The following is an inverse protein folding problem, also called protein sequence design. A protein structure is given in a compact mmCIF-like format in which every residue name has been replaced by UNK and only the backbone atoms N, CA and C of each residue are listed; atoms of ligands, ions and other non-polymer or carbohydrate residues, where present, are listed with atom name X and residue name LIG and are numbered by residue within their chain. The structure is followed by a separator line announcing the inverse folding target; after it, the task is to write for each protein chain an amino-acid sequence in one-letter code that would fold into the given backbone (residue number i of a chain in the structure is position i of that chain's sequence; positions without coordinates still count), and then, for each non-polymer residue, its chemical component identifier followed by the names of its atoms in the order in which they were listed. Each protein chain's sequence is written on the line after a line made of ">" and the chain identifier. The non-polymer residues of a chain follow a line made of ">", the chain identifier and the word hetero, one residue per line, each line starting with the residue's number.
data_IF_310296358779
#
_entry.id   IF_310296358779
#
_cell.length_a   1.000
_cell.length_b   1.000
_cell.length_c   1.000
_cell.angle_alpha   90.00
_cell.angle_beta   90.00
_cell.angle_gamma   90.00
#
_symmetry.space_group_name_H-M   'P 1'
#
loop_
_entity.id
_entity.type
_entity.pdbx_description
1 polymer ?
#
# COMPACT_ATOMS: atom_id res chain seq x y z
N UNK A 1 -2.67 -16.16 8.53
CA UNK A 1 -2.79 -14.42 9.09
C UNK A 1 -3.61 -15.14 10.28
N UNK A 2 -3.88 -14.26 11.15
CA UNK A 2 -4.20 -13.15 12.50
C UNK A 2 -5.48 -12.62 12.14
N UNK A 3 -6.37 -12.35 12.35
CA UNK A 3 -7.64 -11.77 12.47
C UNK A 3 -6.98 -9.82 12.67
N UNK A 4 -5.79 -9.69 12.56
CA UNK A 4 -5.03 -8.51 12.46
C UNK A 4 -4.62 -8.47 11.14
N UNK A 5 -4.26 -8.85 10.22
CA UNK A 5 -3.64 -8.78 9.21
C UNK A 5 -1.84 -9.32 8.88
N UNK A 6 -1.59 -9.16 8.57
CA UNK A 6 -0.06 -9.17 7.73
C UNK A 6 1.05 -8.19 8.40
N UNK A 7 1.65 -8.12 9.15
CA UNK A 7 2.55 -7.13 9.81
C UNK A 7 3.29 -6.37 8.59
N UNK A 8 3.42 -5.40 8.77
CA UNK A 8 4.60 -4.67 8.00
C UNK A 8 5.73 -4.83 7.51
N UNK A 9 6.59 -5.37 8.72
CA UNK A 9 7.58 -6.41 8.34
C UNK A 9 7.42 -7.48 7.15
N UNK A 10 6.40 -8.23 7.18
CA UNK A 10 6.22 -9.60 6.53
C UNK A 10 5.63 -8.56 4.85
N UNK A 11 4.88 -7.69 5.22
CA UNK A 11 4.70 -7.10 3.48
C UNK A 11 5.45 -6.30 3.00
N UNK A 12 6.61 -5.68 3.97
CA UNK A 12 8.33 -5.36 3.26
C UNK A 12 8.79 -6.66 3.02
N UNK A 13 9.22 -7.59 3.64
CA UNK A 13 10.19 -8.68 3.51
C UNK A 13 9.31 -9.31 1.91
N UNK A 14 8.04 -9.74 1.86
CA UNK A 14 7.42 -10.39 0.81
C UNK A 14 7.42 -9.45 -0.93
N UNK A 15 7.72 -8.28 -0.67
CA UNK A 15 7.85 -7.17 -1.66
C UNK A 15 8.77 -7.04 -1.98
N UNK A 16 10.33 -7.41 -1.32
CA UNK A 16 11.55 -7.15 -1.06
C UNK A 16 12.07 -8.86 -1.98
N UNK A 17 11.27 -9.78 -1.39
CA UNK A 17 11.63 -11.01 -1.96
C UNK A 17 11.02 -11.75 -3.49
N UNK A 18 9.62 -10.79 -3.74
CA UNK A 18 9.31 -10.62 -5.22
C UNK A 18 10.32 -9.59 -6.67
N UNK A 19 10.74 -8.59 -5.91
CA UNK A 19 11.37 -7.74 -6.60
C UNK A 19 13.20 -8.47 -6.96
N UNK A 20 13.17 -9.13 -6.04
CA UNK A 20 14.72 -9.73 -6.25
C UNK A 20 14.28 -10.86 -6.97
N UNK A 21 13.56 -11.56 -7.27
CA UNK A 21 13.15 -12.87 -7.84
C UNK A 21 13.24 -12.62 -9.23
N UNK A 22 12.50 -10.88 -9.85
CA UNK A 22 12.09 -10.81 -10.81
C UNK A 22 13.48 -10.42 -11.20
N UNK A 23 14.38 -9.27 -10.78
CA UNK A 23 15.15 -8.98 -11.04
C UNK A 23 16.52 -9.85 -11.47
N UNK A 24 16.30 -11.08 -10.49
CA UNK A 24 17.14 -11.74 -11.37
C UNK A 24 16.87 -12.93 -12.36
N UNK A 25 15.88 -12.26 -12.88
CA UNK A 25 15.23 -13.25 -14.01
C UNK A 25 15.64 -12.21 -15.02
N UNK A 26 15.56 -10.84 -14.66
CA UNK A 26 15.70 -9.76 -15.73
C UNK A 26 17.55 -9.77 -15.61
N UNK A 27 18.34 -10.56 -15.18
CA UNK A 27 19.86 -10.48 -15.17
C UNK A 27 19.88 -8.73 -14.56
N UNK A 28 19.05 -8.55 -13.64
CA UNK A 28 19.36 -7.44 -12.65
C UNK A 28 19.79 -7.38 -11.07
N UNK A 29 20.69 -6.59 -10.82
CA UNK A 29 20.62 -6.72 -9.42
C UNK A 29 20.05 -5.29 -9.04
N UNK A 30 19.69 -5.71 -7.31
CA UNK A 30 18.94 -4.73 -6.76
C UNK A 30 19.69 -4.89 -5.53
N UNK A 31 19.42 -3.33 -4.54
CA UNK A 31 19.83 -2.84 -3.08
C UNK A 31 19.03 -2.68 -2.60
N UNK A 32 18.81 -3.15 -1.18
CA UNK A 32 17.82 -2.58 -0.61
C UNK A 32 17.81 -2.19 1.00
N UNK A 33 17.47 -0.82 1.17
CA UNK A 33 18.12 -0.08 2.20
C UNK A 33 16.64 0.73 3.31
N UNK A 34 16.93 0.68 4.36
CA UNK A 34 16.15 1.11 5.22
C UNK A 34 16.13 2.46 4.90
N UNK A 35 14.71 3.13 5.01
CA UNK A 35 14.48 4.42 5.10
C UNK A 35 13.74 4.84 6.07
N UNK A 36 14.87 5.98 6.44
CA UNK A 36 14.73 7.03 8.31
C UNK A 36 14.09 7.79 7.95
N UNK A 37 12.85 8.31 9.18
CA UNK A 37 11.53 9.09 8.56
C UNK A 37 11.91 10.20 10.12
N UNK A 38 12.34 9.53 11.38
CA UNK A 38 12.30 9.98 12.60
C UNK A 38 13.90 10.10 12.95
N UNK A 39 14.98 11.19 13.56
CA UNK A 39 15.66 10.92 14.33
C UNK A 39 15.85 10.41 15.24
N UNK A 40 16.81 9.18 15.24
CA UNK A 40 16.55 8.49 16.44
C UNK A 40 15.39 6.98 16.38
N UNK A 41 15.36 7.15 15.07
CA UNK A 41 14.37 5.66 15.17
C UNK A 41 15.35 4.74 14.92
N UNK A 42 15.06 3.45 15.41
CA UNK A 42 15.80 2.51 15.29
C UNK A 42 16.02 2.23 13.50
N UNK A 43 17.13 2.56 12.50
CA UNK A 43 16.75 1.96 10.76
C UNK A 43 17.10 0.66 10.73
N UNK A 44 17.55 -0.33 11.45
CA UNK A 44 17.14 -1.62 11.14
C UNK A 44 15.86 -2.31 11.72
N UNK A 45 15.02 -1.25 12.12
CA UNK A 45 13.76 -1.85 12.51
C UNK A 45 12.57 -1.00 11.81
N UNK A 46 12.94 0.05 10.65
CA UNK A 46 12.13 0.41 10.25
C UNK A 46 11.40 -0.06 9.15
N UNK A 47 10.23 -0.53 8.87
CA UNK A 47 9.64 -0.98 7.52
C UNK A 47 9.42 -0.83 6.19
N UNK A 48 9.90 0.59 5.89
CA UNK A 48 10.11 1.30 5.08
C UNK A 48 11.29 1.13 4.42
N UNK A 49 11.78 0.85 3.07
CA UNK A 49 12.75 0.58 1.78
C UNK A 49 12.77 1.42 1.10
N UNK A 50 14.17 1.93 0.59
CA UNK A 50 14.41 1.89 -0.72
C UNK A 50 15.12 0.88 -1.54
N UNK A 51 14.12 0.61 -1.94
CA UNK A 51 15.07 -0.35 -3.59
C UNK A 51 15.36 0.11 -4.75
N UNK A 52 16.64 -0.05 -4.95
CA UNK A 52 17.22 0.73 -5.94
C UNK A 52 17.56 -0.40 -7.44
N UNK A 53 17.15 -0.07 -8.00
CA UNK A 53 17.37 -0.84 -9.43
C UNK A 53 18.43 0.12 -10.20
N UNK A 54 18.97 -0.14 -11.72
CA UNK A 54 19.99 0.19 -12.69
C UNK A 54 19.30 1.57 -12.97
N UNK A 55 17.86 1.44 -12.79
CA UNK A 55 17.34 2.63 -14.14
C UNK A 55 15.74 3.14 -13.16
N UNK A 56 16.15 3.27 -11.56
CA UNK A 56 15.37 3.87 -10.66
C UNK A 56 15.18 3.32 -9.17
N UNK A 57 14.73 4.06 -8.36
CA UNK A 57 14.63 3.82 -6.66
C UNK A 57 13.24 3.26 -7.12
N UNK A 58 12.75 2.21 -5.74
CA UNK A 58 11.41 2.10 -5.57
C UNK A 58 11.16 2.42 -4.04
N UNK A 59 10.47 3.62 -3.76
CA UNK A 59 10.30 3.89 -2.40
C UNK A 59 8.73 3.11 -1.48
N UNK A 60 9.37 1.85 -0.82
CA UNK A 60 7.93 1.01 -0.56
C UNK A 60 7.52 1.56 0.90
N UNK A 61 6.43 1.30 1.21
CA UNK A 61 5.87 1.76 2.26
C UNK A 61 4.56 1.29 2.41
N UNK A 62 4.56 0.11 3.54
CA UNK A 62 4.12 -1.26 3.97
C UNK A 62 3.22 -0.87 4.87
N UNK A 63 2.00 -1.06 4.59
CA UNK A 63 0.72 -0.48 5.70
C UNK A 63 -0.36 -1.73 6.21
N UNK A 64 -0.17 -2.22 7.74
CA UNK A 64 -0.93 -2.94 7.64
C UNK A 64 -2.67 -2.18 8.88
N UNK A 65 -3.62 -2.11 7.91
CA UNK A 65 -4.44 -0.64 7.73
C UNK A 65 -5.28 -1.44 8.93
N UNK A 66 -5.20 -1.07 9.94
CA UNK A 66 -6.31 -1.84 11.41
C UNK A 66 -7.79 -0.76 11.63
N UNK A 67 -7.47 0.54 11.35
CA UNK A 67 -9.04 1.31 11.24
C UNK A 67 -8.46 2.16 9.92
N UNK A 68 -9.20 2.11 8.23
CA UNK A 68 -9.47 2.80 7.53
C UNK A 68 -9.49 4.38 7.98
N UNK A 69 -9.46 4.80 8.94
CA UNK A 69 -10.22 5.87 9.39
C UNK A 69 -9.05 7.36 9.28
N UNK A 70 -9.52 8.39 9.74
CA UNK A 70 -8.73 9.36 9.06
C UNK A 70 -7.75 9.98 10.00
N UNK A 71 -7.36 9.06 11.06
CA UNK A 71 -5.77 9.00 11.89
C UNK A 71 -4.68 8.12 11.24
N UNK A 72 -5.19 7.19 10.26
CA UNK A 72 -4.47 6.43 9.11
C UNK A 72 -4.29 7.07 7.94
N UNK A 73 -5.19 7.93 7.61
CA UNK A 73 -5.25 8.40 6.20
C UNK A 73 -4.10 9.69 6.40
N UNK A 74 -4.34 10.27 8.19
CA UNK A 74 -3.32 11.59 8.11
C UNK A 74 -1.87 11.04 8.26
N UNK A 75 -1.91 9.65 9.05
CA UNK A 75 -0.30 9.31 9.35
C UNK A 75 0.54 8.97 7.71
N UNK A 76 -0.66 7.93 6.38
CA UNK A 76 0.16 7.87 5.58
C UNK A 76 0.59 9.19 4.89
N UNK A 77 -0.13 10.32 5.18
CA UNK A 77 0.50 11.41 4.07
C UNK A 77 1.30 12.55 5.10
N UNK A 78 1.70 12.17 6.10
CA UNK A 78 2.53 12.48 7.04
C UNK A 78 3.52 12.18 7.27
N UNK A 79 3.79 10.12 7.25
CA UNK A 79 5.03 9.79 6.66
C UNK A 79 5.45 10.41 5.35
N UNK A 80 4.70 10.24 4.13
CA UNK A 80 5.25 10.64 2.88
C UNK A 80 5.68 11.89 2.62
N UNK A 81 5.45 12.85 3.48
CA UNK A 81 5.43 14.71 3.58
C UNK A 81 6.83 14.44 3.85
N UNK A 82 7.07 13.50 5.29
CA UNK A 82 8.27 13.52 6.01
C UNK A 82 9.56 12.68 5.00
N UNK A 83 9.61 11.75 4.29
CA UNK A 83 10.09 11.11 3.40
C UNK A 83 9.90 12.22 2.01
N UNK A 84 9.24 12.37 1.53
CA UNK A 84 9.26 14.03 0.45
C UNK A 84 10.53 15.01 1.26
N UNK A 85 10.65 15.64 2.57
CA UNK A 85 11.26 16.64 2.67
C UNK A 85 12.62 16.19 2.75
N UNK A 86 12.92 14.87 3.70
CA UNK A 86 14.20 14.22 3.91
C UNK A 86 14.90 14.08 2.69
N UNK A 87 13.93 13.33 1.48
CA UNK A 87 15.12 12.61 0.39
C UNK A 87 14.80 13.19 -0.94
N UNK A 88 14.16 14.45 -0.98
CA UNK A 88 13.56 15.43 -2.41
C UNK A 88 15.20 15.76 -3.24
N UNK A 89 16.17 15.60 -2.25
CA UNK A 89 17.60 15.83 -2.88
C UNK A 89 17.75 14.95 -3.44
N UNK A 90 17.49 13.31 -3.00
CA UNK A 90 17.87 12.10 -4.02
C UNK A 90 16.72 11.34 -5.20
N UNK A 91 15.78 12.17 -4.98
CA UNK A 91 14.37 11.49 -5.70
C UNK A 91 15.12 11.73 -7.18
N UNK A 92 14.76 10.02 -7.87
CA UNK A 92 14.83 10.60 -9.45
C UNK A 92 13.83 10.61 -10.22
N UNK A 93 13.74 10.89 -11.03
CA UNK A 93 12.27 11.37 -12.25
C UNK A 93 11.72 9.51 -12.58
N UNK A 94 12.89 8.42 -12.85
CA UNK A 94 11.88 7.14 -12.65
C UNK A 94 11.97 6.23 -11.61
N UNK A 95 12.46 7.06 -10.25
CA UNK A 95 11.78 6.45 -8.78
C UNK A 95 10.19 6.22 -9.07
N UNK A 96 9.40 5.49 -8.21
CA UNK A 96 7.97 5.03 -7.92
C UNK A 96 8.40 5.29 -6.37
N UNK A 97 6.89 5.88 -5.86
CA UNK A 97 6.10 5.12 -4.48
C UNK A 97 5.24 4.04 -4.87
N UNK A 98 5.69 3.01 -3.84
CA UNK A 98 4.88 1.93 -3.40
C UNK A 98 4.56 1.65 -2.28
N UNK A 99 2.77 1.61 -2.14
CA UNK A 99 2.28 0.98 -1.34
C UNK A 99 1.30 -0.34 -1.31
N UNK A 100 1.94 -0.71 -0.48
CA UNK A 100 1.45 -2.34 -0.16
C UNK A 100 0.77 -2.25 1.46
N UNK A 101 -0.50 -2.35 0.61
CA UNK A 101 -1.49 -2.54 2.70
C UNK A 101 -1.92 -3.47 1.98
N UNK A 102 -2.69 -4.13 3.45
CA UNK A 102 -3.54 -4.79 4.04
C UNK A 102 -4.83 -4.77 4.75
N UNK A 103 -5.83 -4.98 4.78
CA UNK A 103 -7.19 -5.14 5.65
C UNK A 103 -8.18 -5.79 5.70
N UNK A 104 -8.72 -6.12 6.94
CA UNK A 104 -9.43 -6.72 6.84
C UNK A 104 -10.96 -5.92 6.65
N UNK A 105 -11.61 -5.86 6.30
CA UNK A 105 -13.03 -5.45 6.06
C UNK A 105 -13.99 -5.63 7.10
N UNK A 106 -14.41 -4.73 7.68
CA UNK A 106 -15.15 -4.99 8.82
C UNK A 106 -16.27 -3.61 8.93
N UNK A 107 -17.56 -3.44 9.92
CA UNK A 107 -18.91 -3.07 9.96
C UNK A 107 -18.48 -1.60 10.09
N UNK A 108 -17.42 -1.25 10.27
CA UNK A 108 -17.24 0.19 10.61
C UNK A 108 -17.44 1.05 9.11
N UNK A 109 -17.72 2.36 9.05
CA UNK A 109 -17.87 3.13 8.16
C UNK A 109 -16.77 3.28 7.48
N UNK A 110 -15.60 3.71 7.70
CA UNK A 110 -14.58 3.89 7.45
C UNK A 110 -13.58 2.63 6.82
N UNK A 111 -13.82 1.42 7.31
CA UNK A 111 -13.66 0.41 6.72
C UNK A 111 -14.06 -0.33 5.28
N UNK A 112 -15.44 -0.07 5.70
CA UNK A 112 -16.91 0.06 4.26
C UNK A 112 -16.36 0.98 2.71
N UNK A 113 -15.52 2.33 3.59
CA UNK A 113 -15.14 2.95 2.45
C UNK A 113 -13.52 3.04 1.86
N UNK A 114 -13.04 2.09 2.36
CA UNK A 114 -11.44 1.66 1.72
C UNK A 114 -11.17 1.75 0.72
N UNK A 115 -12.22 1.42 -0.12
CA UNK A 115 -12.23 0.79 -1.10
C UNK A 115 -12.68 1.83 -2.21
N UNK A 116 -13.67 2.40 -2.21
CA UNK A 116 -14.05 3.49 -2.82
C UNK A 116 -13.01 4.79 -2.47
N UNK A 117 -12.27 4.84 -1.59
CA UNK A 117 -11.25 5.44 -0.92
C UNK A 117 -9.79 4.99 -2.09
N UNK A 118 -9.24 4.54 -2.22
CA UNK A 118 -8.15 3.76 -2.85
C UNK A 118 -8.23 3.85 -4.31
N UNK A 119 -9.41 3.72 -4.77
CA UNK A 119 -9.77 3.55 -6.55
C UNK A 119 -10.29 4.55 -6.90
N UNK A 120 -10.96 5.60 -6.38
CA UNK A 120 -11.90 6.60 -6.61
C UNK A 120 -13.42 6.27 -7.35
N UNK A 121 -13.64 4.83 -6.89
CA UNK A 121 -14.81 4.50 -7.28
C UNK A 121 -14.57 2.95 -6.77
N UNK A 122 -16.43 2.48 -6.10
CA UNK A 122 -16.50 0.93 -5.95
C UNK A 122 -16.61 0.07 -6.77
N UNK A 123 -15.46 -1.52 -6.46
CA UNK A 123 -15.54 -2.23 -7.59
C UNK A 123 -17.25 -2.71 -8.08
N UNK A 124 -16.78 -3.02 -9.25
CA UNK A 124 -17.45 -3.55 -10.62
C UNK A 124 -18.45 -4.67 -9.71
N UNK A 125 -17.95 -5.71 -9.36
CA UNK A 125 -18.31 -6.60 -8.21
C UNK A 125 -19.07 -6.56 -7.13
N UNK A 126 -19.27 -5.18 -6.78
CA UNK A 126 -19.92 -5.02 -5.41
C UNK A 126 -21.05 -5.87 -4.82
N UNK A 127 -21.78 -6.40 -5.95
CA UNK A 127 -22.59 -7.05 -5.23
C UNK A 127 -22.04 -8.53 -4.86
N UNK A 128 -21.36 -9.27 -4.93
CA UNK A 128 -20.21 -9.91 -4.43
C UNK A 128 -19.80 -9.89 -2.80
N UNK A 129 -19.45 -8.57 -2.60
CA UNK A 129 -19.53 -8.24 -1.09
C UNK A 129 -20.53 -8.17 -0.36
N UNK A 130 -21.65 -7.16 -0.98
CA UNK A 130 -23.34 -7.95 -0.37
C UNK A 130 -23.65 -9.10 0.30
N UNK A 131 -23.17 -10.01 -1.04
CA UNK A 131 -23.29 -11.57 -0.21
C UNK A 131 -22.71 -12.20 0.71
N UNK A 132 -21.31 -11.29 1.00
CA UNK A 132 -21.01 -11.64 1.89
C UNK A 132 -20.91 -11.32 3.52
N UNK A 133 -22.08 -10.03 3.44
CA UNK A 133 -22.12 -9.58 4.56
C UNK A 133 -21.58 -8.37 4.48
N UNK A 134 -20.58 -7.87 3.65
CA UNK A 134 -19.65 -6.74 3.51
C UNK A 134 -20.39 -5.12 2.40
N UNK A 135 -20.73 -4.64 3.31
CA UNK A 135 -21.77 -3.57 2.78
C UNK A 135 -20.31 -2.65 2.51
N UNK A 136 -20.22 -1.78 1.59
CA UNK A 136 -19.45 -1.20 0.67
C UNK A 136 -19.32 0.27 0.61
N UNK A 137 -19.38 1.03 0.98
CA UNK A 137 -19.85 2.42 0.51
C UNK A 137 -18.68 3.64 0.18
N UNK A 138 -19.62 4.66 -0.35
CA UNK A 138 -18.44 5.61 -1.09
C UNK A 138 -17.89 6.51 0.09
N UNK A 139 -16.94 7.05 -0.67
CA UNK A 139 -15.63 7.82 0.49
C UNK A 139 -15.69 8.86 0.17
N UNK A 140 -16.01 10.21 1.39
CA UNK A 140 -15.87 11.14 1.20
C UNK A 140 -14.17 11.53 0.57
N UNK A 141 -13.74 13.01 -0.09
CA UNK A 141 -12.83 13.27 -0.39
C UNK A 141 -12.22 14.13 1.38
N UNK A 142 -10.63 14.00 1.33
CA UNK A 142 -9.92 13.91 0.46
C UNK A 142 -9.68 11.96 -0.05
N UNK A 143 -9.19 11.59 -0.89
CA UNK A 143 -9.12 10.29 -1.58
C UNK A 143 -8.10 10.41 -1.39
N UNK A 144 -7.53 8.65 -1.89
CA UNK A 144 -6.09 8.52 -2.15
C UNK A 144 -5.28 9.22 -2.65
N UNK A 145 -5.20 9.61 -4.43
CA UNK A 145 -4.99 10.45 -5.04
C UNK A 145 -4.82 11.81 -4.96
N UNK A 146 -6.13 12.70 -4.20
CA UNK A 146 -6.11 13.64 -4.05
C UNK A 146 -4.77 13.94 -2.72
N UNK A 147 -4.25 12.61 -2.34
CA UNK A 147 -3.27 12.76 -0.79
C UNK A 147 -2.56 12.95 -1.72
N UNK A 148 -2.07 12.55 -3.02
CA UNK A 148 -0.72 11.55 -3.07
C UNK A 148 -0.75 12.86 -4.03
N UNK A 149 -1.52 13.54 -5.10
CA UNK A 149 -1.23 15.01 -5.94
C UNK A 149 -0.78 15.67 -5.00
N UNK A 150 -1.02 16.44 -4.15
CA UNK A 150 -0.64 17.13 -2.97
C UNK A 150 0.70 16.96 -2.56
N UNK A 151 1.61 15.85 -2.44
CA UNK A 151 2.48 15.36 -2.37
C UNK A 151 3.26 15.26 -3.79
N UNK A 152 3.03 15.82 -4.75
CA UNK A 152 3.20 15.51 -6.67
C UNK A 152 3.76 13.91 -6.70
N UNK A 153 2.66 13.83 -6.33
CA UNK A 153 2.73 11.85 -6.67
C UNK A 153 1.70 11.77 -7.78
N UNK A 154 2.17 11.20 -8.88
CA UNK A 154 0.69 10.97 -9.83
C UNK A 154 0.66 9.56 -10.03
N UNK A 155 -0.60 8.80 -10.08
CA UNK A 155 -0.96 7.37 -9.80
C UNK A 155 -0.79 6.88 -11.29
N UNK A 156 0.14 5.97 -11.14
CA UNK A 156 0.47 4.89 -12.65
C UNK A 156 -0.40 3.71 -12.39
N UNK A 157 -0.53 3.26 -11.26
CA UNK A 157 -1.29 1.65 -11.12
C UNK A 157 -1.72 1.62 -9.81
N UNK A 158 -3.16 1.28 -9.60
CA UNK A 158 -3.84 0.78 -8.16
C UNK A 158 -4.77 -0.34 -8.43
N UNK A 159 -4.19 -1.37 -7.55
CA UNK A 159 -5.12 -2.58 -7.91
C UNK A 159 -5.56 -2.74 -6.42
N UNK A 160 -6.29 -3.92 -5.88
CA UNK A 160 -6.56 -4.71 -4.91
C UNK A 160 -6.77 -6.12 -5.28
N UNK A 161 -6.31 -6.99 -4.10
CA UNK A 161 -7.03 -8.46 -4.69
C UNK A 161 -7.43 -9.25 -2.80
N UNK A 162 -7.85 -10.50 -3.34
CA UNK A 162 -8.67 -11.27 -2.41
C UNK A 162 -7.69 -12.61 -2.16
N UNK A 163 -6.72 -12.48 -1.74
CA UNK A 163 -5.56 -13.47 -1.68
C UNK A 163 -6.34 -15.06 -1.13
N UNK A 164 -6.44 -14.71 -0.32
CA UNK A 164 -7.79 -16.04 0.98
C UNK A 164 -8.79 -16.15 0.29
N UNK A 165 -8.82 -17.59 -0.10
CA UNK A 165 -9.85 -18.87 -0.91
C UNK A 165 -10.18 -19.34 0.60
N UNK A 166 -11.98 -19.51 0.39
CA UNK A 166 -12.75 -20.64 1.56
C UNK A 166 -12.08 -21.96 1.19
N UNK A 167 -12.00 -23.19 2.26
CA UNK A 167 -11.75 -24.64 2.04
C UNK A 167 -12.82 -25.16 1.10
N UNK A 168 -14.55 -24.78 1.46
CA UNK A 168 -15.67 -25.27 1.10
C UNK A 168 -15.64 -25.59 -0.57
N UNK A 169 -15.64 -24.19 -1.35
CA UNK A 169 -15.74 -24.06 -2.37
C UNK A 169 -15.07 -23.80 -3.44
N UNK A 170 -13.92 -23.10 -2.93
CA UNK A 170 -12.56 -22.15 -3.52
C UNK A 170 -12.93 -21.06 -3.60
N UNK A 171 -14.18 -20.51 -3.02
CA UNK A 171 -14.86 -18.92 -3.24
C UNK A 171 -13.65 -18.25 -2.57
N UNK A 172 -13.41 -16.86 -2.82
CA UNK A 172 -12.36 -15.85 -2.69
C UNK A 172 -13.34 -14.73 -1.68
N UNK A 173 -12.28 -15.01 -0.29
CA UNK A 173 -13.43 -14.08 0.90
C UNK A 173 -12.80 -12.86 0.20
N UNK A 174 -13.93 -12.47 0.47
CA UNK A 174 -13.65 -10.50 0.12
C UNK A 174 -13.54 -9.79 1.43
N UNK A 175 -13.23 -10.69 2.13
CA UNK A 175 -13.44 -9.84 3.94
C UNK A 175 -11.81 -9.20 4.43
N UNK A 176 -10.94 -10.11 3.66
CA UNK A 176 -9.85 -9.77 3.45
C UNK A 176 -9.03 -8.85 2.08
N UNK A 177 -8.45 -7.81 2.21
CA UNK A 177 -7.77 -7.25 0.79
C UNK A 177 -6.25 -6.47 0.93
N UNK A 178 -6.11 -6.86 0.19
CA UNK A 178 -4.50 -6.19 -0.31
C UNK A 178 -4.21 -5.48 -1.20
N UNK A 179 -4.18 -4.12 -1.01
CA UNK A 179 -4.15 -3.15 -1.47
C UNK A 179 -2.67 -2.97 -2.00
N UNK A 180 -2.50 -2.65 -3.51
CA UNK A 180 -1.57 -2.04 -4.05
C UNK A 180 -1.25 -0.53 -5.09
N UNK A 181 -0.59 0.32 -4.91
CA UNK A 181 -0.63 1.01 -6.08
C UNK A 181 1.02 1.94 -5.84
N UNK A 182 0.99 2.30 -6.76
CA UNK A 182 2.39 2.99 -7.33
C UNK A 182 2.08 4.21 -7.94
N UNK A 183 3.05 5.18 -7.71
CA UNK A 183 2.75 6.17 -7.87
C UNK A 183 4.37 6.92 -8.23
N UNK A 184 4.08 7.73 -9.75
CA UNK A 184 5.58 7.92 -10.37
C UNK A 184 5.88 9.02 -9.47
N UNK A 185 7.24 9.44 -9.36
CA UNK A 185 7.52 11.03 -8.54
C UNK A 185 7.47 11.81 -9.81
N UNK A 186 7.21 12.99 -9.73
CA UNK A 186 7.58 14.25 -10.25
C UNK A 186 8.78 14.71 -9.72
#
# INVERSE_FOLDING_TARGET
>A
MHNRGISNKHLTSMVERRLQVIATQFGTSISSHSIELEAGEDVENSVYRRITLPYGSVWLFPHSIKTANKVFKGQLSNTLGLWREEYAYAIQPNDCVVLVCDHWLNRINTSQQLLDWWHNQLPDDFAMYAQQGILLAQSSTPKLDDVMESLGLQPCYKAHAHPLKKEEDGSSVKRYVQLYAIFECK
#
